data_IF_253802033547
#
_entry.id   IF_253802033547
#
_cell.length_a   1.000
_cell.length_b   1.000
_cell.length_c   1.000
_cell.angle_alpha   90.00
_cell.angle_beta   90.00
_cell.angle_gamma   90.00
#
_symmetry.space_group_name_H-M   'P 1'
#
loop_
_entity.id
_entity.type
_entity.pdbx_description
1 polymer ?
#
# COMPACT_ATOMS: atom_id res chain seq x y z
N UNK A 1 48.57 21.20 3.88
CA UNK A 1 49.45 19.68 3.81
C UNK A 1 48.37 18.69 4.06
N UNK A 2 48.38 18.53 3.32
CA UNK A 2 47.92 16.82 2.88
C UNK A 2 48.44 15.86 3.43
N UNK A 3 47.90 14.94 4.17
CA UNK A 3 48.35 13.33 4.53
C UNK A 3 47.24 12.52 4.23
N UNK A 4 47.00 12.01 3.29
CA UNK A 4 46.72 10.45 2.78
C UNK A 4 46.77 9.23 4.17
N UNK A 5 46.33 8.78 4.05
CA UNK A 5 46.45 7.18 4.78
C UNK A 5 45.38 6.27 4.12
N UNK A 6 46.04 5.77 2.58
CA UNK A 6 44.82 4.84 2.14
C UNK A 6 45.32 2.87 3.35
N UNK A 7 44.22 2.84 3.19
CA UNK A 7 44.26 0.83 3.92
C UNK A 7 43.27 0.64 2.90
N UNK A 8 43.73 0.00 2.37
CA UNK A 8 43.01 -1.36 1.00
C UNK A 8 42.93 -2.64 1.93
N UNK A 9 41.43 -2.95 2.03
CA UNK A 9 41.32 -4.37 2.48
C UNK A 9 39.40 -4.66 1.78
N UNK A 10 39.59 -5.67 0.75
CA UNK A 10 38.67 -5.82 0.12
C UNK A 10 37.92 -7.33 1.05
N UNK A 11 36.35 -6.85 1.18
CA UNK A 11 35.49 -8.30 1.51
C UNK A 11 34.29 -7.44 1.42
N UNK A 12 33.72 -8.10 0.07
CA UNK A 12 32.31 -8.29 -0.52
C UNK A 12 31.62 -9.57 0.81
N UNK A 13 30.57 -8.80 1.39
CA UNK A 13 29.60 -9.18 2.13
C UNK A 13 28.20 -8.71 0.87
N UNK A 14 27.62 -9.26 0.34
CA UNK A 14 26.44 -9.42 -0.35
C UNK A 14 25.49 -9.73 0.43
N UNK A 15 25.10 -8.22 1.09
CA UNK A 15 23.93 -9.17 2.77
C UNK A 15 23.06 -7.80 1.66
N UNK A 16 22.56 -9.15 0.62
CA UNK A 16 20.82 -9.18 0.17
C UNK A 16 19.91 -9.38 1.50
N UNK A 17 19.87 -8.34 2.53
CA UNK A 17 19.09 -7.63 3.83
C UNK A 17 18.24 -7.27 3.06
N UNK A 18 16.96 -7.29 2.09
CA UNK A 18 15.86 -6.33 1.79
C UNK A 18 15.76 -4.75 2.90
N UNK A 19 16.83 -4.49 2.05
CA UNK A 19 15.75 -2.77 2.56
C UNK A 19 14.15 -2.76 2.33
N UNK A 20 13.30 -3.49 3.73
CA UNK A 20 11.76 -2.91 3.56
C UNK A 20 11.94 -2.28 3.76
N UNK A 21 11.91 -1.37 1.95
CA UNK A 21 11.33 0.35 1.96
C UNK A 21 10.24 0.42 2.71
N UNK A 22 10.07 0.73 3.79
CA UNK A 22 9.51 0.88 4.74
C UNK A 22 8.28 1.93 3.92
N UNK A 23 7.20 2.07 3.21
CA UNK A 23 6.34 2.65 2.31
C UNK A 23 6.18 3.87 3.13
N UNK A 24 6.94 5.20 2.43
CA UNK A 24 7.12 6.49 3.28
C UNK A 24 5.58 6.46 3.81
N UNK A 25 5.84 7.00 5.62
CA UNK A 25 4.81 7.33 5.91
C UNK A 25 3.71 8.82 5.46
N UNK A 26 3.49 8.98 4.23
CA UNK A 26 2.88 9.74 3.65
C UNK A 26 2.01 10.09 4.18
N UNK A 27 1.70 11.48 4.66
CA UNK A 27 0.99 12.23 5.44
C UNK A 27 -0.65 11.90 5.01
N UNK A 28 -0.95 10.64 5.80
CA UNK A 28 -1.81 10.31 5.57
C UNK A 28 -3.22 10.42 5.29
N UNK A 29 -3.88 10.80 3.88
CA UNK A 29 -5.03 11.34 3.11
C UNK A 29 -6.11 11.31 4.06
N UNK A 30 -6.46 12.77 4.65
CA UNK A 30 -7.73 13.24 4.80
C UNK A 30 -8.53 12.03 4.52
N UNK A 31 -9.23 11.19 4.56
CA UNK A 31 -10.42 10.11 4.17
C UNK A 31 -10.95 9.68 4.95
N UNK A 32 -12.45 9.37 4.74
CA UNK A 32 -13.74 8.81 5.61
C UNK A 32 -14.42 7.52 4.42
N UNK A 33 -14.48 6.66 4.83
CA UNK A 33 -15.08 5.76 3.91
C UNK A 33 -16.48 4.97 5.11
N UNK A 34 -17.64 5.05 4.38
CA UNK A 34 -18.82 4.37 4.51
C UNK A 34 -19.49 3.49 3.67
N UNK A 35 -20.82 2.83 4.02
CA UNK A 35 -21.32 2.48 3.26
C UNK A 35 -21.00 0.98 2.87
N UNK A 36 -19.84 0.08 3.67
CA UNK A 36 -19.08 -0.51 3.36
C UNK A 36 -20.08 -1.95 2.99
N UNK A 37 -20.15 -2.37 2.05
CA UNK A 37 -20.78 -3.88 1.69
C UNK A 37 -19.81 -4.54 1.15
N UNK A 38 -20.14 -5.78 2.19
CA UNK A 38 -18.94 -7.01 1.41
C UNK A 38 -19.66 -8.21 1.59
N UNK A 39 -19.20 -8.31 0.69
CA UNK A 39 -19.34 -10.38 -0.07
C UNK A 39 -18.27 -11.21 -0.01
N UNK A 40 -18.44 -12.06 0.12
CA UNK A 40 -17.75 -13.31 -0.33
C UNK A 40 -16.39 -13.34 -0.96
N UNK A 41 -16.53 -12.63 -2.34
CA UNK A 41 -15.15 -12.42 -3.27
C UNK A 41 -15.52 -10.99 -3.24
N UNK A 42 -15.86 -10.34 -3.08
CA UNK A 42 -15.90 -8.89 -3.42
C UNK A 42 -16.54 -7.87 -2.70
N UNK A 43 -15.77 -6.42 -2.44
CA UNK A 43 -16.33 -5.65 -1.26
C UNK A 43 -16.36 -4.60 -2.16
N UNK A 44 -17.52 -3.11 -1.62
CA UNK A 44 -17.74 -2.30 -2.33
C UNK A 44 -18.07 -0.77 -0.58
N UNK A 45 -16.79 0.36 -0.74
CA UNK A 45 -17.32 1.21 -0.16
C UNK A 45 -17.45 2.53 -0.84
N UNK A 46 -18.46 3.53 -0.13
CA UNK A 46 -17.90 4.91 -0.61
C UNK A 46 -17.15 5.81 -0.07
N UNK A 47 -16.25 6.29 -0.09
CA UNK A 47 -15.08 7.05 0.25
C UNK A 47 -15.10 8.66 0.14
N UNK A 48 -14.87 9.18 0.81
CA UNK A 48 -14.60 10.68 0.53
C UNK A 48 -13.28 11.50 0.89
N UNK A 49 -12.45 11.49 -0.27
CA UNK A 49 -11.06 11.99 -0.08
C UNK A 49 -10.98 13.42 0.07
N UNK A 50 -11.05 14.17 1.45
CA UNK A 50 -10.80 15.25 1.74
C UNK A 50 -9.18 16.26 1.52
N UNK A 51 -8.23 15.72 1.58
CA UNK A 51 -6.72 15.95 1.29
C UNK A 51 -6.20 14.48 0.86
N UNK A 52 -5.34 14.99 0.34
CA UNK A 52 -4.12 13.70 0.08
C UNK A 52 -4.56 12.75 -1.59
N UNK A 53 -4.40 11.52 -1.06
CA UNK A 53 -4.57 10.13 -2.00
C UNK A 53 -5.26 9.02 -0.93
N UNK A 54 -6.27 8.71 -1.93
CA UNK A 54 -6.74 7.11 -1.07
C UNK A 54 -6.68 6.05 -2.16
N UNK A 55 -6.52 5.12 -1.93
CA UNK A 55 -6.91 3.61 -2.49
C UNK A 55 -7.12 2.72 -1.75
N UNK A 56 -8.42 1.45 -2.46
CA UNK A 56 -8.98 0.41 -2.13
C UNK A 56 -7.58 -0.91 -2.23
N UNK A 57 -7.49 -0.98 -0.48
CA UNK A 57 -6.76 -2.49 -0.44
C UNK A 57 -7.52 -3.71 -0.34
N UNK A 58 -7.34 -5.07 -1.01
CA UNK A 58 -7.91 -6.32 -1.30
C UNK A 58 -6.76 -7.32 -1.03
N UNK A 59 -7.17 -8.03 -0.42
CA UNK A 59 -6.37 -9.51 0.34
C UNK A 59 -7.42 -10.41 -0.04
N UNK A 60 -7.07 -11.09 -1.19
CA UNK A 60 -7.52 -12.26 -1.85
C UNK A 60 -7.38 -13.64 -1.11
N UNK A 61 -7.71 -14.72 -0.94
CA UNK A 61 -7.76 -16.28 -0.23
C UNK A 61 -6.66 -17.08 -1.08
N UNK A 62 -5.97 -16.63 -2.06
CA UNK A 62 -5.21 -17.11 -3.33
C UNK A 62 -3.63 -16.07 -2.70
N UNK A 63 -3.40 -15.63 -1.91
CA UNK A 63 -2.04 -15.09 -1.32
C UNK A 63 -2.27 -13.71 -2.37
N UNK A 64 -3.33 -13.26 -3.43
CA UNK A 64 -2.81 -11.93 -4.20
C UNK A 64 -3.29 -10.86 -3.56
N UNK A 65 -2.86 -10.07 -3.24
CA UNK A 65 -3.20 -8.18 -3.26
C UNK A 65 -3.46 -7.70 -3.73
N UNK A 66 -4.73 -7.33 -4.24
CA UNK A 66 -5.00 -5.98 -5.13
C UNK A 66 -5.50 -4.63 -4.62
N UNK A 67 -4.62 -4.07 -5.17
CA UNK A 67 -4.80 -2.21 -5.05
C UNK A 67 -5.53 -1.66 -5.74
N UNK A 68 -6.11 -0.92 -5.56
CA UNK A 68 -6.98 -0.12 -6.62
C UNK A 68 -5.75 1.30 -6.68
N UNK A 69 -6.73 1.83 -7.61
CA UNK A 69 -6.03 3.27 -7.84
C UNK A 69 -5.79 4.47 -7.27
N UNK A 70 -4.95 5.22 -7.15
CA UNK A 70 -4.77 6.04 -6.10
C UNK A 70 -5.61 7.40 -6.55
N UNK A 71 -6.73 7.65 -5.72
CA UNK A 71 -7.58 8.73 -6.34
C UNK A 71 -7.40 10.27 -5.50
N UNK A 72 -7.15 11.05 -5.93
CA UNK A 72 -7.49 12.15 -4.95
C UNK A 72 -8.75 12.79 -4.74
N UNK A 73 -8.53 14.41 -4.28
CA UNK A 73 -9.71 14.87 -3.54
C UNK A 73 -10.60 14.34 -4.46
N UNK A 74 -11.90 14.11 -3.67
CA UNK A 74 -13.29 13.73 -4.26
C UNK A 74 -14.17 12.41 -3.25
N UNK A 75 -15.17 12.17 -3.80
CA UNK A 75 -15.96 10.97 -3.79
C UNK A 75 -15.65 10.43 -4.77
N UNK A 76 -15.40 8.88 -3.93
CA UNK A 76 -15.16 7.56 -4.98
C UNK A 76 -15.68 6.18 -4.42
N UNK A 77 -15.35 5.46 -4.94
CA UNK A 77 -16.22 4.07 -4.77
C UNK A 77 -15.27 3.54 -4.57
N UNK A 78 -14.63 2.88 -3.64
CA UNK A 78 -13.83 1.90 -3.55
C UNK A 78 -14.46 0.48 -3.43
N UNK A 79 -13.27 -0.56 -3.98
CA UNK A 79 -14.00 -1.62 -3.74
C UNK A 79 -12.87 -2.74 -4.24
N UNK A 80 -12.69 -4.02 -3.96
CA UNK A 80 -11.94 -5.18 -4.76
C UNK A 80 -12.94 -5.97 -4.72
N UNK A 81 -12.63 -7.03 -6.04
CA UNK A 81 -13.00 -8.34 -6.16
C UNK A 81 -12.34 -9.57 -6.72
N UNK A 82 -12.12 -10.31 -5.85
CA UNK A 82 -10.99 -11.79 -5.86
C UNK A 82 -11.69 -12.59 -6.61
N UNK A 83 -12.25 -12.53 -7.44
CA UNK A 83 -13.04 -13.64 -8.64
C UNK A 83 -13.73 -14.58 -7.87
N UNK A 84 -13.27 -16.02 -8.25
CA UNK A 84 -13.52 -16.93 -7.86
C UNK A 84 -12.96 -17.40 -6.14
N UNK A 85 -12.14 -16.50 -5.91
CA UNK A 85 -11.71 -16.46 -4.46
C UNK A 85 -11.95 -15.71 -3.65
N UNK A 86 -12.20 -15.80 -2.12
CA UNK A 86 -13.14 -15.20 -0.71
C UNK A 86 -12.04 -14.47 -0.18
N UNK A 87 -12.80 -12.87 0.28
CA UNK A 87 -11.78 -11.98 0.74
C UNK A 87 -11.33 -12.27 1.71
N UNK A 88 -10.16 -12.50 2.56
CA UNK A 88 -9.39 -12.48 3.61
C UNK A 88 -9.38 -10.99 4.32
N UNK A 89 -9.06 -10.47 3.62
CA UNK A 89 -9.03 -8.80 4.28
C UNK A 89 -9.08 -7.92 3.10
N UNK A 90 -9.54 -6.54 3.71
CA UNK A 90 -10.32 -5.65 3.06
C UNK A 90 -10.19 -4.30 3.36
N UNK A 91 -9.56 -2.96 2.75
CA UNK A 91 -9.47 -2.12 3.11
C UNK A 91 -9.24 -0.74 2.40
N UNK A 92 -8.91 0.56 3.35
CA UNK A 92 -7.82 1.42 2.09
C UNK A 92 -6.90 1.62 2.84
N UNK A 93 -5.92 2.39 1.84
CA UNK A 93 -4.77 3.30 2.36
C UNK A 93 -4.53 4.48 1.45
N UNK A 94 -3.91 5.66 2.71
CA UNK A 94 -3.55 6.98 2.66
C UNK A 94 -2.82 7.43 2.76
N UNK A 95 -2.37 8.30 1.94
CA UNK A 95 -1.23 8.86 1.03
C UNK A 95 -0.86 10.31 1.06
#
# INVERSE_FOLDING_TARGET
>A
MSRRVAATSIAAAFLAGGLATAAPASAAGNYSCSGWNVKVNRWTANCNVKSGQARAVTECSNGKTIYGKWVGRGKWKFGGDCGRYFIVSHGTDGR
#
